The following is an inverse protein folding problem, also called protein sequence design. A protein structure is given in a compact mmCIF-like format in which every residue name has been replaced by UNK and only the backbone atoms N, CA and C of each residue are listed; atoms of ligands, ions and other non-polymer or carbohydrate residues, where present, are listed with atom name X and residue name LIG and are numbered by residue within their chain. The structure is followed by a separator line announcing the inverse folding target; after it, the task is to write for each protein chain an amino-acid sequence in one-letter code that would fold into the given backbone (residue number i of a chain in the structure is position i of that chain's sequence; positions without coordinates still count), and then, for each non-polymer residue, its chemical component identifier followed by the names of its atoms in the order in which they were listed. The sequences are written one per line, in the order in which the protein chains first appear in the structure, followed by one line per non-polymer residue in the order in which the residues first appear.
data_IF_748301385540
#
_entry.id   IF_748301385540
#
_cell.length_a   1.000
_cell.length_b   1.000
_cell.length_c   1.000
_cell.angle_alpha   90.00
_cell.angle_beta   90.00
_cell.angle_gamma   90.00
#
_symmetry.space_group_name_H-M   'P 1'
#
loop_
_entity.id
_entity.type
_entity.pdbx_description
1 polymer ?
#
# COMPACT_ATOMS: atom_id res chain seq x y z
N UNK A 1 -22.53 -16.49 49.91
CA UNK A 1 -21.50 -15.14 48.84
C UNK A 1 -20.94 -15.79 47.87
N UNK A 2 -21.26 -16.42 47.19
CA UNK A 2 -20.36 -17.07 46.18
C UNK A 2 -20.28 -16.81 44.63
N UNK A 3 -21.55 -16.06 44.29
CA UNK A 3 -21.44 -16.14 43.01
C UNK A 3 -21.09 -14.51 42.69
N UNK A 4 -20.71 -13.44 42.93
CA UNK A 4 -20.52 -12.43 42.58
C UNK A 4 -19.12 -12.22 41.97
N UNK A 5 -18.32 -13.52 41.52
CA UNK A 5 -16.99 -13.53 41.82
C UNK A 5 -17.12 -13.87 40.05
N UNK A 6 -18.15 -14.20 39.36
CA UNK A 6 -17.99 -15.03 37.78
C UNK A 6 -18.38 -14.27 36.78
N UNK A 7 -19.14 -13.01 37.41
CA UNK A 7 -19.19 -11.55 36.31
C UNK A 7 -17.94 -10.98 36.07
N UNK A 8 -17.10 -10.73 36.97
CA UNK A 8 -15.35 -10.19 36.73
C UNK A 8 -14.88 -10.63 35.63
N UNK A 9 -15.02 -11.68 35.52
CA UNK A 9 -13.61 -12.73 34.20
C UNK A 9 -14.39 -12.16 32.76
N UNK A 10 -15.91 -11.43 32.76
CA UNK A 10 -16.34 -11.98 31.20
C UNK A 10 -16.16 -10.16 30.66
N UNK A 11 -15.41 -9.20 31.18
CA UNK A 11 -15.42 -7.91 30.68
C UNK A 11 -13.65 -7.96 29.90
N UNK A 12 -12.89 -8.46 30.15
CA UNK A 12 -11.41 -8.90 29.42
C UNK A 12 -11.87 -9.55 27.72
N UNK A 13 -13.06 -8.93 27.31
CA UNK A 13 -12.64 -8.85 25.72
C UNK A 13 -12.53 -8.26 25.32
N UNK A 14 -10.85 -8.05 24.76
CA UNK A 14 -10.36 -6.82 24.47
C UNK A 14 -10.70 -6.55 23.02
N UNK A 15 -11.18 -5.20 23.05
CA UNK A 15 -11.95 -5.28 21.63
C UNK A 15 -10.52 -4.47 20.88
N UNK A 16 -9.75 -5.42 20.26
CA UNK A 16 -8.84 -5.32 19.46
C UNK A 16 -9.12 -4.45 18.12
N UNK A 17 -9.83 -3.29 18.61
CA UNK A 17 -10.32 -2.39 17.40
C UNK A 17 -8.99 -1.86 16.61
N UNK A 18 -8.95 -2.39 15.53
CA UNK A 18 -7.79 -2.69 14.50
C UNK A 18 -8.41 -0.52 13.83
N UNK A 19 -7.98 0.08 14.60
CA UNK A 19 -7.74 1.53 14.02
C UNK A 19 -6.72 1.39 12.85
N UNK A 20 -7.67 2.28 11.89
CA UNK A 20 -7.04 2.27 10.18
C UNK A 20 -6.14 3.48 10.14
N UNK A 21 -4.32 2.64 10.41
CA UNK A 21 -3.54 3.57 10.43
C UNK A 21 -3.23 4.61 9.32
N UNK A 22 -3.39 5.63 9.46
CA UNK A 22 -3.25 6.67 8.55
C UNK A 22 -1.58 6.37 8.01
N UNK A 23 -1.02 6.89 6.81
CA UNK A 23 0.28 7.11 6.70
C UNK A 23 0.54 7.98 5.48
N UNK A 24 1.78 8.30 5.53
CA UNK A 24 2.02 9.47 4.01
C UNK A 24 2.77 8.73 2.98
N UNK A 25 3.04 9.63 2.32
CA UNK A 25 4.32 9.31 1.44
C UNK A 25 5.46 9.57 2.00
N UNK A 26 6.27 10.14 2.90
CA UNK A 26 7.21 10.37 3.61
C UNK A 26 7.55 9.32 4.65
N UNK A 27 6.20 8.14 4.63
CA UNK A 27 6.64 7.47 5.89
C UNK A 27 7.44 6.05 4.64
N UNK A 28 6.71 6.12 3.68
CA UNK A 28 6.74 4.86 2.18
C UNK A 28 8.45 5.77 1.72
N UNK A 29 8.95 6.89 1.79
CA UNK A 29 10.08 7.26 1.26
C UNK A 29 11.48 6.77 2.21
N UNK A 30 11.45 6.12 2.95
CA UNK A 30 11.81 5.73 3.81
C UNK A 30 12.71 4.19 3.60
N UNK A 31 12.95 4.00 2.18
CA UNK A 31 13.60 2.98 1.36
C UNK A 31 14.55 3.49 0.63
N UNK A 32 15.88 2.55 0.72
CA UNK A 32 17.09 2.86 -0.36
C UNK A 32 17.22 1.73 -0.83
N UNK A 33 17.69 1.93 -2.52
CA UNK A 33 17.67 1.19 -3.35
C UNK A 33 19.22 0.68 -3.53
N UNK A 34 19.52 -0.61 -4.13
CA UNK A 34 20.67 -0.62 -4.67
C UNK A 34 20.64 -1.75 -5.97
N UNK A 35 21.52 -1.78 -7.13
CA UNK A 35 21.34 -2.70 -8.47
C UNK A 35 21.55 -3.99 -7.93
N UNK A 36 20.44 -4.94 -8.37
CA UNK A 36 20.81 -5.83 -8.12
C UNK A 36 20.47 -6.79 -9.70
N UNK A 37 21.12 -7.98 -10.08
CA UNK A 37 20.67 -8.65 -11.05
C UNK A 37 19.94 -9.66 -11.05
N UNK A 38 18.95 -9.51 -11.64
CA UNK A 38 17.56 -10.62 -11.66
C UNK A 38 17.79 -11.71 -12.77
N UNK A 39 18.60 -13.00 -12.36
CA UNK A 39 18.66 -13.96 -13.70
C UNK A 39 17.87 -14.41 -14.69
N UNK A 40 16.34 -14.28 -13.78
CA UNK A 40 15.62 -14.32 -15.01
C UNK A 40 14.85 -13.52 -15.89
N UNK A 41 15.63 -12.19 -15.95
CA UNK A 41 15.03 -11.45 -16.58
C UNK A 41 16.44 -10.81 -17.53
N UNK A 42 17.40 -11.11 -16.98
CA UNK A 42 19.14 -11.19 -17.80
C UNK A 42 18.94 -9.87 -17.47
N UNK A 43 18.32 -9.21 -16.44
CA UNK A 43 18.49 -7.42 -16.57
C UNK A 43 19.01 -7.14 -14.86
N UNK A 44 19.60 -5.83 -14.45
CA UNK A 44 19.74 -5.44 -13.26
C UNK A 44 18.29 -4.40 -12.88
N UNK A 45 17.87 -4.56 -11.55
CA UNK A 45 16.38 -3.69 -10.98
C UNK A 45 16.88 -2.80 -9.88
N UNK A 46 16.12 -1.87 -9.31
CA UNK A 46 16.24 -1.29 -8.38
C UNK A 46 15.54 -2.58 -7.15
N UNK A 47 17.07 -2.63 -6.46
CA UNK A 47 16.54 -3.64 -4.83
C UNK A 47 16.23 -2.66 -4.07
N UNK A 48 14.74 -2.66 -3.03
CA UNK A 48 15.14 -2.07 -2.22
C UNK A 48 14.98 -2.80 -0.85
N UNK A 49 15.38 -2.00 0.17
CA UNK A 49 16.26 -2.02 0.88
C UNK A 49 14.79 -1.21 2.11
N UNK A 50 13.92 -1.53 2.97
CA UNK A 50 13.22 -0.86 3.69
C UNK A 50 13.36 -0.85 4.89
N UNK A 51 13.17 0.30 5.35
CA UNK A 51 13.41 0.73 6.77
C UNK A 51 12.72 -0.34 7.41
N UNK A 52 12.77 -0.04 8.77
CA UNK A 52 12.22 -0.88 10.06
C UNK A 52 10.58 -0.34 9.92
N UNK A 53 10.54 0.56 10.34
CA UNK A 53 9.35 1.60 10.31
C UNK A 53 8.31 1.13 9.22
N UNK A 54 8.84 0.83 7.83
CA UNK A 54 7.69 0.35 6.56
C UNK A 54 7.42 -1.45 6.80
N UNK A 55 8.89 -1.82 7.32
CA UNK A 55 8.36 -3.14 7.59
C UNK A 55 7.26 -3.29 8.68
N UNK A 56 7.09 -2.56 9.71
CA UNK A 56 5.99 -2.63 10.79
C UNK A 56 4.71 -1.96 10.26
N UNK A 57 4.51 -1.58 9.33
CA UNK A 57 3.05 -1.52 8.45
C UNK A 57 3.00 -2.82 7.57
N UNK A 58 3.60 -3.93 7.11
CA UNK A 58 3.15 -5.12 6.87
C UNK A 58 2.58 -5.63 7.29
N UNK A 59 1.13 -6.21 6.80
CA UNK A 59 0.28 -6.93 7.14
C UNK A 59 -0.93 -6.07 8.38
N UNK A 60 -0.30 -5.08 7.91
CA UNK A 60 -1.36 -4.20 8.85
C UNK A 60 -2.14 -2.97 7.78
N UNK A 61 -3.40 -2.74 8.18
CA UNK A 61 -4.61 -1.73 7.42
C UNK A 61 -4.01 -0.56 7.68
N UNK A 62 -3.93 0.10 6.22
CA UNK A 62 -3.57 1.24 6.53
C UNK A 62 -4.41 2.58 5.36
N UNK A 63 -4.56 3.32 5.68
CA UNK A 63 -5.04 4.35 4.55
C UNK A 63 -3.93 5.52 4.18
N UNK A 64 -4.29 5.50 2.47
CA UNK A 64 -2.76 6.60 1.85
C UNK A 64 -3.51 7.06 1.20
N UNK A 65 -3.21 8.26 0.83
CA UNK A 65 -4.32 9.76 -0.18
C UNK A 65 -2.92 9.83 -1.34
N UNK A 66 -3.37 9.96 -2.40
CA UNK A 66 -2.68 9.71 -3.90
C UNK A 66 -3.68 9.83 -4.53
N UNK A 67 -2.92 10.27 -6.07
CA UNK A 67 -3.87 10.50 -7.55
C UNK A 67 -3.87 8.57 -7.71
N UNK A 68 -5.41 8.54 -8.12
CA UNK A 68 -5.66 7.64 -8.55
C UNK A 68 -5.49 7.18 -10.21
N UNK A 69 -4.39 6.17 -10.86
CA UNK A 69 -4.00 6.30 -12.10
C UNK A 69 -4.39 4.78 -12.59
N UNK A 70 -5.14 4.56 -13.63
CA UNK A 70 -5.48 3.56 -14.41
C UNK A 70 -4.27 3.62 -16.03
N UNK A 71 -3.41 2.87 -15.49
CA UNK A 71 -2.57 2.52 -16.44
C UNK A 71 -2.93 1.47 -17.68
N UNK A 72 -3.61 0.50 -17.34
CA UNK A 72 -3.94 -0.62 -18.37
C UNK A 72 -5.19 -0.08 -18.97
N UNK A 73 -5.51 -0.39 -20.08
CA UNK A 73 -7.14 -0.19 -20.71
C UNK A 73 -8.28 -1.26 -20.19
N UNK A 74 -7.37 -2.48 -19.96
CA UNK A 74 -8.17 -3.80 -19.29
C UNK A 74 -8.33 -3.62 -17.72
N UNK A 75 -7.77 -2.80 -16.97
CA UNK A 75 -7.75 -2.63 -15.46
C UNK A 75 -7.35 -3.41 -14.65
N UNK A 76 -5.59 -3.98 -15.58
CA UNK A 76 -5.29 -5.05 -14.61
C UNK A 76 -4.59 -4.37 -13.60
N UNK A 77 -3.91 -2.84 -14.03
CA UNK A 77 -3.15 -2.09 -13.28
C UNK A 77 -3.51 -0.58 -12.62
N UNK A 78 -4.03 -0.92 -11.49
CA UNK A 78 -4.14 0.20 -10.86
C UNK A 78 -2.96 0.52 -9.75
N UNK A 79 -3.09 1.87 -9.89
CA UNK A 79 -1.95 2.68 -8.90
C UNK A 79 -2.17 4.34 -8.09
N UNK A 80 -1.85 3.97 -6.96
CA UNK A 80 -2.13 4.80 -6.51
C UNK A 80 -0.89 5.71 -6.50
N UNK A 81 -0.57 7.23 -7.19
CA UNK A 81 1.31 7.83 -7.22
C UNK A 81 0.70 9.25 -6.28
N UNK A 82 2.10 9.41 -5.86
CA UNK A 82 2.44 10.48 -5.19
C UNK A 82 2.19 11.71 -6.08
N UNK A 83 2.34 11.92 -7.16
CA UNK A 83 1.70 13.20 -8.01
C UNK A 83 0.78 12.16 -8.99
N UNK A 84 0.14 13.67 -9.90
CA UNK A 84 -0.73 12.94 -11.14
C UNK A 84 0.34 12.25 -12.21
N UNK A 85 -0.84 11.48 -13.13
CA UNK A 85 0.07 11.09 -14.72
C UNK A 85 1.07 11.39 -15.39
N UNK A 86 1.26 12.35 -15.06
CA UNK A 86 1.96 14.03 -15.69
C UNK A 86 3.82 13.27 -15.13
N UNK A 87 3.33 13.68 -14.11
CA UNK A 87 4.21 13.32 -13.19
C UNK A 87 4.67 11.83 -12.15
N UNK A 88 4.79 10.89 -13.58
CA UNK A 88 4.43 9.41 -11.98
C UNK A 88 5.94 9.08 -12.28
N UNK A 89 6.39 7.91 -11.50
CA UNK A 89 7.13 6.94 -11.56
C UNK A 89 7.29 6.52 -13.13
N UNK A 90 6.28 6.17 -13.86
CA UNK A 90 7.08 5.71 -15.03
C UNK A 90 7.22 6.68 -16.06
N UNK A 91 6.81 8.27 -15.82
CA UNK A 91 7.14 9.43 -16.20
C UNK A 91 9.06 9.94 -16.26
N UNK A 92 9.60 9.02 -15.22
CA UNK A 92 10.80 9.35 -14.40
C UNK A 92 10.91 10.63 -13.22
N UNK A 93 9.76 10.73 -13.41
CA UNK A 93 10.14 11.68 -11.99
C UNK A 93 9.85 11.47 -10.57
N UNK A 94 9.37 10.36 -10.78
CA UNK A 94 9.76 9.72 -8.90
C UNK A 94 9.84 8.51 -8.98
N UNK A 95 10.77 8.16 -7.62
CA UNK A 95 11.04 6.78 -7.86
C UNK A 95 9.90 6.06 -7.39
N UNK A 96 10.80 4.69 -6.88
CA UNK A 96 9.46 3.06 -6.42
C UNK A 96 8.78 3.67 -5.62
N UNK A 97 9.42 3.74 -4.76
CA UNK A 97 9.01 4.19 -3.86
C UNK A 97 7.46 5.33 -3.44
N UNK A 98 7.21 5.78 -4.82
CA UNK A 98 6.01 6.99 -5.15
C UNK A 98 5.00 6.43 -5.60
N UNK A 99 5.20 5.50 -6.20
CA UNK A 99 4.21 4.26 -6.01
C UNK A 99 3.60 3.20 -5.78
N UNK A 100 2.33 3.06 -5.52
CA UNK A 100 1.39 1.46 -4.54
C UNK A 100 0.61 1.01 -5.79
N UNK A 101 0.64 0.09 -6.01
CA UNK A 101 -0.19 -0.80 -6.78
C UNK A 101 -1.36 -1.38 -6.03
N UNK A 102 -2.56 -1.06 -6.50
CA UNK A 102 -3.96 -1.33 -6.11
C UNK A 102 -4.39 -2.74 -6.14
N UNK A 103 -4.40 -3.70 -5.23
CA UNK A 103 -5.07 -5.44 -5.58
C UNK A 103 -6.69 -5.05 -5.37
N UNK A 104 -7.63 -4.25 -6.46
CA UNK A 104 -9.02 -4.58 -6.04
C UNK A 104 -9.65 -5.54 -6.21
N UNK A 105 -10.87 -5.97 -5.98
CA UNK A 105 -11.11 -7.39 -6.74
C UNK A 105 -12.48 -6.50 -7.57
N UNK A 106 -12.97 -5.35 -7.94
CA UNK A 106 -13.29 -5.00 -8.99
C UNK A 106 -12.97 -3.56 -9.44
N UNK A 107 -12.45 -3.19 -10.51
CA UNK A 107 -11.89 -1.90 -10.85
C UNK A 107 -12.80 -0.96 -10.44
N UNK A 108 -12.97 -0.02 -9.91
CA UNK A 108 -13.57 1.33 -9.66
C UNK A 108 -13.59 1.99 -10.59
N UNK A 109 -15.04 2.81 -10.75
CA UNK A 109 -15.30 3.34 -11.86
C UNK A 109 -14.60 5.44 -11.47
N UNK A 110 -13.39 5.02 -11.54
CA UNK A 110 -12.56 6.59 -10.92
C UNK A 110 -11.96 6.60 -12.46
N UNK A 111 -11.81 8.47 -12.62
CA UNK A 111 -11.23 8.77 -13.45
C UNK A 111 -9.33 8.96 -12.98
N UNK A 112 -8.64 8.57 -14.09
CA UNK A 112 -7.11 9.03 -13.71
C UNK A 112 -7.15 10.19 -13.51
N UNK A 113 -5.81 10.72 -12.59
CA UNK A 113 -5.68 11.92 -11.48
C UNK A 113 -6.83 12.57 -10.95
N UNK A 114 -7.48 11.62 -10.81
CA UNK A 114 -8.95 12.24 -9.51
C UNK A 114 -7.77 11.67 -8.09
N UNK A 115 -8.15 12.47 -7.07
CA UNK A 115 -7.28 12.19 -5.73
C UNK A 115 -7.96 11.47 -4.82
N UNK A 116 -8.16 10.56 -4.22
CA UNK A 116 -8.28 9.39 -3.53
C UNK A 116 -7.78 8.99 -2.16
N UNK A 117 -8.36 8.93 -1.28
CA UNK A 117 -7.94 7.95 0.27
C UNK A 117 -8.45 6.76 0.15
N UNK A 118 -7.04 5.55 0.21
CA UNK A 118 -7.73 3.96 0.23
C UNK A 118 -6.91 3.17 1.21
N UNK A 119 -7.93 2.52 1.25
CA UNK A 119 -7.81 1.64 2.97
C UNK A 119 -7.61 -0.13 2.60
N UNK A 120 -6.39 -0.23 2.62
CA UNK A 120 -6.03 -2.11 2.43
C UNK A 120 -5.07 -2.29 3.02
N UNK A 121 -4.88 -3.78 3.16
CA UNK A 121 -3.72 -4.51 3.78
C UNK A 121 -2.56 -4.43 3.14
N UNK A 122 -1.94 -3.35 4.03
CA UNK A 122 0.02 -2.88 2.85
C UNK A 122 1.17 -4.18 3.14
N UNK A 123 1.86 -4.17 2.12
CA UNK A 123 2.29 -5.14 1.77
C UNK A 123 3.81 -4.45 0.96
N UNK A 124 5.18 -5.17 1.17
CA UNK A 124 6.32 -4.79 0.46
C UNK A 124 6.76 -6.08 -0.30
N UNK A 125 6.94 -5.29 -1.52
CA UNK A 125 7.93 -6.58 -2.82
C UNK A 125 9.23 -5.90 -3.18
N UNK A 126 10.64 -7.11 -3.15
CA UNK A 126 11.39 -6.89 -3.38
C UNK A 126 12.31 -7.99 -4.58
N UNK A 127 11.23 -9.19 -4.52
CA UNK A 127 11.85 -9.99 -5.58
C UNK A 127 11.37 -10.20 -6.73
N UNK A 128 9.73 -9.84 -6.68
CA UNK A 128 8.88 -10.04 -8.18
C UNK A 128 8.98 -8.88 -8.47
N UNK A 129 9.85 -8.61 -9.99
CA UNK A 129 9.84 -7.52 -10.77
C UNK A 129 8.59 -7.12 -11.41
N UNK A 130 8.10 -8.06 -11.54
CA UNK A 130 6.23 -7.97 -12.32
C UNK A 130 5.61 -7.08 -11.34
N UNK A 131 6.04 -6.99 -9.83
CA UNK A 131 4.81 -6.12 -9.10
C UNK A 131 5.79 -4.94 -8.67
N UNK A 132 5.09 -4.19 -8.06
CA UNK A 132 6.08 -2.79 -7.20
C UNK A 132 6.24 -3.15 -6.05
N UNK A 133 6.69 -2.64 -5.63
CA UNK A 133 7.46 -2.45 -3.95
C UNK A 133 6.80 -2.60 -3.17
N UNK A 134 5.59 -1.36 -3.41
CA UNK A 134 4.52 -1.35 -2.27
C UNK A 134 2.84 -2.08 -2.98
N UNK A 135 2.43 -2.65 -2.49
CA UNK A 135 1.26 -3.21 -2.65
C UNK A 135 -0.06 -2.98 -1.64
N UNK A 136 -1.28 -2.34 -1.98
CA UNK A 136 -2.35 -2.64 -1.04
C UNK A 136 -3.08 -3.17 -1.83
N UNK A 137 -3.35 -4.54 -1.03
CA UNK A 137 -4.50 -5.42 -1.13
C UNK A 137 -6.06 -5.17 -0.30
N UNK A 138 -6.64 -6.45 -0.59
CA UNK A 138 -7.60 -5.63 0.03
C UNK A 138 -8.48 -4.75 0.30
N UNK A 139 -8.90 -3.81 -0.70
CA UNK A 139 -8.69 -2.68 -0.89
C UNK A 139 -10.51 -2.44 -0.94
N UNK A 140 -10.76 -1.45 0.15
CA UNK A 140 -12.76 -1.27 0.35
C UNK A 140 -12.87 0.07 0.71
N UNK A 141 -12.19 0.84 1.68
CA UNK A 141 -12.62 2.17 1.50
C UNK A 141 -12.00 2.94 0.62
N UNK A 142 -12.44 3.32 -0.13
CA UNK A 142 -12.03 4.87 -1.24
C UNK A 142 -12.87 5.67 -0.84
N UNK A 143 -12.37 7.02 -0.60
CA UNK A 143 -13.25 7.83 -0.64
C UNK A 143 -12.39 9.25 -1.98
N UNK A 144 -13.04 9.58 -2.20
CA UNK A 144 -12.91 10.65 -3.43
C UNK A 144 -12.86 12.13 -3.00
N UNK A 145 -11.56 12.99 -3.54
CA UNK A 145 -11.86 14.19 -3.22
C UNK A 145 -11.89 14.91 -4.42
#
# INVERSE_FOLDING_TARGET
MKNKFLILVLLFVVSTGFSQKKITWDDLAKVTFSDKYFPAYEANYLYPAFSESVKELVGTRVTLTGYFLNIDPQGELLILSKGPMSSCFFCGVGGPETAVELQIAKNPNIYTDTIISITGTFKTNSDDVDHFNYILEDCDNITIH
#
